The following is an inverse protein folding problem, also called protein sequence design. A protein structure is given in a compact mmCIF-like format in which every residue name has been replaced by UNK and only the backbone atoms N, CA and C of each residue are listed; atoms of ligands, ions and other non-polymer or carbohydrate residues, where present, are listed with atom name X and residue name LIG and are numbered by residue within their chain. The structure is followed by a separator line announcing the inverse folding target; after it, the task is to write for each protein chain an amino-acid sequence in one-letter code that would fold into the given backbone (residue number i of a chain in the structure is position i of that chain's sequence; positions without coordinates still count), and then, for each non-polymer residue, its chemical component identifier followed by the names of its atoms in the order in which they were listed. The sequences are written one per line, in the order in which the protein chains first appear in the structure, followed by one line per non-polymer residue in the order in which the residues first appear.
data_IF_022164223176
#
_entry.id   IF_022164223176
#
_cell.length_a   1.000
_cell.length_b   1.000
_cell.length_c   1.000
_cell.angle_alpha   90.00
_cell.angle_beta   90.00
_cell.angle_gamma   90.00
#
_symmetry.space_group_name_H-M   'P 1'
#
loop_
_entity.id
_entity.type
_entity.pdbx_description
1 polymer ?
#
# COMPACT_ATOMS: atom_id res chain seq x y z
N UNK A 1 -17.50 -42.60 -8.54
CA UNK A 1 -17.90 -41.48 -8.51
C UNK A 1 -16.44 -40.42 -8.30
N UNK A 2 -16.67 -39.56 -9.31
CA UNK A 2 -14.70 -38.97 -8.91
C UNK A 2 -14.97 -37.90 -8.13
N UNK A 3 -14.17 -37.53 -7.15
CA UNK A 3 -13.88 -36.82 -5.58
C UNK A 3 -14.03 -35.71 -6.28
N UNK A 4 -14.63 -34.78 -5.76
CA UNK A 4 -14.89 -33.41 -5.65
C UNK A 4 -13.81 -32.77 -4.94
N UNK A 5 -13.43 -31.43 -5.40
CA UNK A 5 -12.53 -30.39 -4.76
C UNK A 5 -12.77 -30.44 -3.29
N UNK A 6 -14.24 -30.37 -2.58
CA UNK A 6 -14.09 -30.09 -1.54
C UNK A 6 -13.58 -31.81 -0.93
N UNK A 7 -13.75 -32.83 -1.27
CA UNK A 7 -13.55 -34.03 -0.68
C UNK A 7 -11.90 -34.15 -0.41
N UNK A 8 -11.07 -33.43 -1.35
CA UNK A 8 -9.63 -33.43 -1.56
C UNK A 8 -9.07 -31.72 0.01
N UNK A 9 -10.19 -31.23 -0.29
CA UNK A 9 -9.99 -29.92 1.17
C UNK A 9 -10.48 -30.79 2.27
N UNK A 10 -11.12 -31.66 2.51
CA UNK A 10 -10.94 -32.17 3.57
C UNK A 10 -10.31 -33.63 3.90
N UNK A 11 -10.01 -34.40 3.05
CA UNK A 11 -8.72 -34.69 3.11
C UNK A 11 -7.30 -34.19 3.86
N UNK A 12 -7.10 -33.48 3.01
CA UNK A 12 -6.10 -32.86 3.38
C UNK A 12 -5.87 -31.85 4.96
N UNK A 13 -6.91 -31.87 5.47
CA UNK A 13 -7.27 -31.73 6.64
C UNK A 13 -7.04 -32.17 7.48
N UNK A 14 -7.15 -33.47 7.02
CA UNK A 14 -7.09 -34.71 8.07
C UNK A 14 -5.29 -35.11 7.85
N UNK A 15 -4.54 -35.04 6.89
CA UNK A 15 -3.04 -34.96 7.05
C UNK A 15 -2.75 -34.55 7.49
N UNK A 16 -3.23 -32.76 7.24
CA UNK A 16 -2.87 -31.90 8.88
C UNK A 16 -2.37 -32.47 9.88
N UNK A 17 -3.67 -32.45 10.57
CA UNK A 17 -3.58 -32.90 11.66
C UNK A 17 -3.10 -33.86 12.20
N UNK A 18 -2.71 -35.24 11.23
CA UNK A 18 -2.05 -36.34 11.84
C UNK A 18 -0.40 -35.86 11.75
N UNK A 19 0.05 -35.02 10.44
CA UNK A 19 1.34 -34.36 10.54
C UNK A 19 1.95 -33.29 11.73
N UNK A 20 0.83 -32.56 12.33
CA UNK A 20 0.60 -31.83 13.60
C UNK A 20 0.67 -32.70 15.02
N UNK A 21 0.47 -34.36 14.55
CA UNK A 21 0.59 -35.11 16.01
C UNK A 21 2.04 -35.71 16.00
N UNK A 22 2.15 -36.25 14.72
CA UNK A 22 3.52 -36.72 14.24
C UNK A 22 4.94 -35.72 14.65
N UNK A 23 4.60 -34.49 14.25
CA UNK A 23 6.02 -33.68 14.35
C UNK A 23 6.35 -33.11 15.54
N UNK A 24 5.18 -32.77 16.47
CA UNK A 24 4.80 -32.00 17.51
C UNK A 24 5.64 -32.85 18.92
N UNK A 25 6.42 -32.71 19.69
CA UNK A 25 7.28 -33.59 20.75
C UNK A 25 7.00 -33.49 21.62
N UNK A 26 5.65 -32.04 22.13
CA UNK A 26 4.82 -32.21 23.32
C UNK A 26 3.25 -32.86 23.03
N UNK A 27 3.05 -33.55 21.91
CA UNK A 27 1.75 -33.74 21.52
C UNK A 27 2.23 -35.38 22.40
N UNK A 28 3.06 -35.83 22.38
CA UNK A 28 3.40 -37.48 23.60
C UNK A 28 2.86 -37.34 24.44
N UNK A 29 3.40 -35.66 25.56
CA UNK A 29 3.09 -35.70 26.66
C UNK A 29 0.97 -35.37 27.10
N UNK A 30 0.48 -35.04 26.22
CA UNK A 30 -1.00 -34.32 26.38
C UNK A 30 -1.32 -35.92 25.28
N UNK A 31 -0.90 -36.73 24.96
CA UNK A 31 -1.80 -38.20 25.05
C UNK A 31 -2.45 -38.35 26.28
N UNK A 32 -4.03 -38.69 26.05
CA UNK A 32 -4.79 -39.29 27.12
C UNK A 32 -5.06 -40.41 26.58
N UNK A 33 -5.49 -41.19 27.43
CA UNK A 33 -6.80 -42.14 26.74
C UNK A 33 -8.12 -42.24 25.86
N UNK A 34 -8.60 -40.74 26.26
CA UNK A 34 -9.61 -40.62 25.63
C UNK A 34 -9.31 -39.53 24.10
N UNK A 35 -8.16 -39.20 24.10
CA UNK A 35 -7.62 -39.03 22.77
C UNK A 35 -7.02 -39.64 21.49
N UNK A 36 -6.19 -40.73 22.13
CA UNK A 36 -5.74 -41.76 21.54
C UNK A 36 -6.46 -42.36 20.61
N UNK A 37 -7.97 -42.33 21.14
CA UNK A 37 -9.04 -43.54 19.81
C UNK A 37 -9.51 -42.69 18.71
N UNK A 38 -9.51 -41.31 19.19
CA UNK A 38 -9.00 -40.21 18.11
C UNK A 38 -8.20 -39.86 16.87
N UNK A 39 -7.22 -40.16 17.50
CA UNK A 39 -5.72 -40.25 16.56
C UNK A 39 -5.60 -41.64 15.73
N UNK A 40 -6.00 -43.22 16.58
CA UNK A 40 -5.86 -44.13 15.35
C UNK A 40 -7.16 -43.99 14.80
N UNK A 41 -8.34 -43.17 14.69
CA UNK A 41 -9.24 -42.54 13.82
C UNK A 41 -8.66 -41.69 12.51
N UNK A 42 -8.14 -41.00 13.19
CA UNK A 42 -7.51 -40.49 12.23
C UNK A 42 -6.44 -40.94 11.19
N UNK A 43 -5.67 -41.55 11.47
CA UNK A 43 -4.72 -42.69 11.48
C UNK A 43 -4.98 -43.64 10.21
N UNK A 44 -6.54 -44.36 10.99
CA UNK A 44 -7.20 -45.18 9.90
C UNK A 44 -7.95 -44.60 8.51
N UNK A 45 -8.14 -43.31 8.74
CA UNK A 45 -8.94 -42.09 7.45
C UNK A 45 -7.58 -42.12 6.58
N UNK A 46 -6.52 -42.15 7.00
CA UNK A 46 -5.51 -41.36 6.45
C UNK A 46 -4.75 -42.42 5.07
N UNK A 47 -4.82 -43.66 6.11
CA UNK A 47 -4.59 -45.72 5.42
C UNK A 47 -5.57 -45.55 4.43
N UNK A 48 -6.73 -45.70 4.71
CA UNK A 48 -7.83 -45.26 4.11
C UNK A 48 -8.02 -44.74 2.52
N UNK A 49 -7.79 -43.74 2.51
CA UNK A 49 -7.33 -42.24 1.50
C UNK A 49 -6.45 -42.75 0.60
N UNK A 50 -5.31 -42.99 1.18
CA UNK A 50 -4.38 -43.71 0.94
C UNK A 50 -4.76 -44.95 -0.27
N UNK A 51 -5.14 -45.89 0.46
CA UNK A 51 -5.23 -47.17 -0.17
C UNK A 51 -6.60 -46.88 -1.41
N UNK A 52 -7.66 -46.07 -1.34
CA UNK A 52 -8.23 -45.68 -2.41
C UNK A 52 -7.65 -44.61 -3.67
N UNK A 53 -6.55 -43.71 -3.15
CA UNK A 53 -5.85 -43.26 -4.12
C UNK A 53 -4.87 -44.29 -5.00
N UNK A 54 -4.41 -45.41 -4.15
CA UNK A 54 -3.57 -46.20 -5.06
C UNK A 54 -5.01 -47.50 -5.98
N UNK A 55 -5.87 -47.69 -5.34
CA UNK A 55 -6.67 -48.36 -6.22
C UNK A 55 -7.35 -47.48 -7.36
N UNK A 56 -7.49 -46.24 -7.57
CA UNK A 56 -7.90 -45.70 -8.47
C UNK A 56 -6.88 -44.80 -9.03
N UNK A 57 -5.50 -45.25 -9.19
CA UNK A 57 -4.63 -44.52 -9.60
C UNK A 57 -3.77 -43.05 -9.76
N UNK A 58 -4.61 -42.35 -8.62
CA UNK A 58 -4.65 -41.00 -8.54
C UNK A 58 -3.42 -40.54 -7.50
N UNK A 59 -2.40 -41.21 -7.17
CA UNK A 59 -1.14 -40.90 -6.21
C UNK A 59 -0.75 -39.88 -6.56
N UNK A 60 -0.03 -39.37 -8.14
CA UNK A 60 0.58 -38.13 -8.54
C UNK A 60 -0.39 -36.85 -8.29
N UNK A 61 -1.60 -36.87 -8.95
CA UNK A 61 -2.64 -36.04 -8.46
C UNK A 61 -2.84 -35.48 -6.44
N UNK A 62 -2.85 -36.81 -6.27
CA UNK A 62 -2.80 -36.34 -4.24
C UNK A 62 -1.07 -35.55 -3.88
N UNK A 63 -0.42 -36.14 -4.33
CA UNK A 63 0.95 -35.46 -4.12
C UNK A 63 1.13 -34.32 -4.61
N UNK A 64 0.85 -33.89 -5.37
CA UNK A 64 0.63 -32.84 -6.25
C UNK A 64 -0.38 -31.47 -5.61
N UNK A 65 -1.32 -31.87 -4.99
CA UNK A 65 -2.23 -31.38 -3.95
C UNK A 65 -1.57 -31.45 -2.41
N UNK A 66 -1.03 -31.91 -2.27
CA UNK A 66 -0.63 -32.60 -0.79
C UNK A 66 0.94 -30.90 -0.72
N UNK A 67 1.62 -31.33 -1.74
CA UNK A 67 3.04 -30.12 -2.09
C UNK A 67 2.47 -28.89 -2.10
N UNK A 68 1.33 -28.50 -3.12
CA UNK A 68 1.14 -27.35 -3.24
C UNK A 68 0.57 -26.86 -1.48
N UNK A 69 -0.65 -27.44 -0.72
CA UNK A 69 -0.68 -27.28 0.34
C UNK A 69 -0.02 -26.92 1.38
N UNK A 70 1.48 -27.65 1.58
CA UNK A 70 2.32 -27.74 2.74
C UNK A 70 3.52 -26.49 2.21
N UNK A 71 3.23 -26.14 0.93
CA UNK A 71 4.37 -24.90 0.47
C UNK A 71 3.03 -23.77 1.07
N UNK A 72 1.73 -23.57 0.65
CA UNK A 72 1.03 -22.88 1.54
C UNK A 72 0.79 -22.60 2.96
N UNK A 73 1.05 -23.38 3.49
CA UNK A 73 1.44 -23.90 4.87
C UNK A 73 2.63 -22.86 5.48
N UNK A 74 3.46 -23.84 4.88
CA UNK A 74 5.13 -22.47 5.34
C UNK A 74 5.03 -21.31 4.73
N UNK A 75 4.50 -20.77 4.15
CA UNK A 75 4.20 -19.52 3.66
C UNK A 75 3.69 -18.72 4.75
N UNK A 76 1.74 -19.75 5.26
CA UNK A 76 1.56 -18.83 6.17
C UNK A 76 2.42 -18.68 7.97
N UNK A 77 3.12 -20.04 7.94
CA UNK A 77 4.18 -19.96 8.69
C UNK A 77 5.00 -18.98 9.02
N UNK A 78 5.76 -18.80 8.22
CA UNK A 78 6.86 -17.63 8.13
C UNK A 78 6.36 -16.48 8.01
N UNK A 79 5.02 -16.12 7.29
CA UNK A 79 3.97 -14.62 7.27
C UNK A 79 3.90 -14.81 8.93
N UNK A 80 3.19 -15.05 9.54
CA UNK A 80 3.18 -15.44 11.07
C UNK A 80 3.90 -15.16 11.74
N UNK A 81 5.35 -15.53 11.56
CA UNK A 81 6.04 -15.28 11.98
C UNK A 81 7.07 -14.44 12.17
N UNK A 82 6.88 -13.27 10.45
CA UNK A 82 7.43 -12.03 10.56
C UNK A 82 6.19 -10.98 10.98
N UNK A 83 5.18 -11.40 11.10
CA UNK A 83 4.05 -10.79 11.49
C UNK A 83 4.43 -10.64 13.69
N UNK A 84 4.47 -11.78 13.91
CA UNK A 84 5.76 -11.89 15.35
C UNK A 84 6.54 -10.88 15.97
N UNK A 85 7.35 -10.77 14.22
CA UNK A 85 8.87 -10.15 14.81
C UNK A 85 8.41 -8.37 14.14
N UNK A 86 7.39 -8.20 13.72
CA UNK A 86 6.83 -7.17 13.65
C UNK A 86 6.84 -6.35 12.20
N UNK A 87 6.92 -7.22 11.52
CA UNK A 87 6.70 -6.96 10.11
C UNK A 87 5.56 -7.41 9.44
N UNK A 88 4.56 -7.05 8.91
CA UNK A 88 3.33 -6.59 8.38
C UNK A 88 3.34 -7.89 6.73
N UNK A 89 2.42 -8.22 6.88
CA UNK A 89 2.31 -8.88 5.24
C UNK A 89 2.12 -7.95 4.32
N UNK A 90 1.35 -6.77 4.66
CA UNK A 90 1.62 -5.40 4.06
C UNK A 90 2.74 -4.97 3.28
N UNK A 91 3.48 -4.93 4.54
CA UNK A 91 5.09 -4.85 3.91
C UNK A 91 5.88 -5.73 3.26
N UNK A 92 5.62 -6.91 3.09
CA UNK A 92 6.63 -7.75 2.74
C UNK A 92 5.52 -7.50 1.28
N UNK A 93 4.78 -7.64 0.58
CA UNK A 93 4.26 -7.26 -0.49
C UNK A 93 4.48 -6.29 -1.10
N UNK A 94 4.55 -5.32 -0.37
CA UNK A 94 5.12 -3.81 -0.98
C UNK A 94 6.39 -3.81 -1.48
N UNK A 95 7.57 -4.93 -0.65
CA UNK A 95 8.66 -5.11 -0.69
C UNK A 95 8.80 -6.22 -2.04
N UNK A 96 8.29 -7.19 -2.21
CA UNK A 96 7.84 -7.71 -3.55
C UNK A 96 7.88 -7.06 -4.48
N UNK A 97 6.91 -6.32 -4.97
CA UNK A 97 6.17 -5.69 -5.59
C UNK A 97 7.42 -4.33 -6.04
N UNK A 98 7.88 -3.84 -5.08
CA UNK A 98 9.17 -3.25 -5.71
C UNK A 98 10.24 -3.57 -5.99
N UNK A 99 10.35 -4.79 -5.43
CA UNK A 99 11.64 -5.78 -6.12
C UNK A 99 11.63 -6.23 -7.83
N UNK A 100 10.11 -6.43 -7.86
CA UNK A 100 9.68 -6.72 -9.10
C UNK A 100 9.47 -5.62 -10.29
N UNK A 101 9.14 -4.42 -9.79
CA UNK A 101 9.52 -3.36 -10.88
C UNK A 101 10.52 -3.19 -11.15
N UNK A 102 11.77 -2.96 -10.03
CA UNK A 102 12.98 -2.89 -9.61
C UNK A 102 13.91 -4.01 -11.39
N UNK A 103 13.52 -5.11 -11.12
CA UNK A 103 14.26 -6.26 -11.81
C UNK A 103 13.35 -5.32 -13.17
N UNK A 104 11.99 -5.30 -13.98
CA UNK A 104 11.42 -5.02 -14.92
C UNK A 104 12.39 -3.52 -15.61
N UNK A 105 12.41 -2.38 -14.47
CA UNK A 105 12.68 -1.57 -15.19
C UNK A 105 14.51 -1.79 -15.11
N UNK A 106 15.19 -2.04 -14.81
CA UNK A 106 16.50 -2.80 -14.93
C UNK A 106 16.79 -3.74 -16.72
N UNK A 107 15.63 -4.52 -16.74
CA UNK A 107 15.41 -4.97 -18.18
C UNK A 107 14.98 -4.36 -19.18
N UNK A 108 14.99 -3.30 -18.95
CA UNK A 108 14.44 -2.00 -19.90
C UNK A 108 12.78 -2.04 -20.17
N UNK A 109 12.30 -2.41 -19.51
CA UNK A 109 10.99 -2.68 -19.42
C UNK A 109 9.91 -1.44 -18.84
N UNK A 110 10.50 -0.30 -18.75
CA UNK A 110 10.06 0.80 -18.52
C UNK A 110 8.70 1.32 -18.37
N UNK A 111 8.52 1.38 -19.49
CA UNK A 111 7.19 1.74 -20.10
C UNK A 111 5.54 0.95 -19.03
N UNK A 112 6.17 -0.52 -19.28
CA UNK A 112 5.39 -1.25 -18.35
C UNK A 112 5.03 -1.05 -16.62
N UNK A 113 5.92 -1.00 -16.71
CA UNK A 113 5.91 -0.72 -15.09
C UNK A 113 5.31 0.56 -14.61
N UNK A 114 5.40 1.59 -15.84
CA UNK A 114 4.33 3.34 -15.78
C UNK A 114 2.87 2.83 -15.91
N UNK A 115 2.74 2.21 -16.58
CA UNK A 115 1.30 1.78 -17.13
C UNK A 115 0.60 0.82 -15.73
N UNK A 116 1.79 -0.22 -14.88
CA UNK A 116 1.59 -0.44 -13.72
C UNK A 116 1.01 -0.04 -12.68
N UNK A 117 1.56 1.39 -12.38
CA UNK A 117 1.45 2.39 -11.33
C UNK A 117 0.50 3.69 -12.09
N UNK A 118 0.50 4.11 -13.30
CA UNK A 118 -0.65 4.70 -13.76
C UNK A 118 -2.35 4.13 -13.54
N UNK A 119 -2.11 2.54 -13.61
CA UNK A 119 -2.97 1.72 -13.25
C UNK A 119 -3.78 2.14 -11.99
N UNK A 120 -2.54 1.83 -10.90
CA UNK A 120 -2.68 2.02 -9.76
C UNK A 120 -3.55 3.10 -8.86
N UNK A 121 -2.67 4.23 -9.62
CA UNK A 121 -2.98 5.71 -9.48
C UNK A 121 -4.52 5.51 -9.80
N UNK A 122 -5.40 5.41 -11.15
CA UNK A 122 -6.37 5.71 -11.68
C UNK A 122 -7.56 4.41 -10.73
N UNK A 123 -7.13 3.19 -10.19
CA UNK A 123 -8.00 2.04 -9.11
C UNK A 123 -7.71 2.84 -8.00
N UNK A 124 -7.19 3.75 -7.45
CA UNK A 124 -7.44 4.73 -6.47
C UNK A 124 -6.73 4.12 -5.65
N UNK A 125 -5.21 3.50 -5.80
CA UNK A 125 -4.31 2.91 -4.83
C UNK A 125 -3.25 4.21 -4.72
N UNK A 126 -4.03 5.35 -4.06
CA UNK A 126 -2.72 6.24 -4.33
C UNK A 126 -2.09 6.55 -2.86
N UNK A 127 -2.49 6.02 -1.74
CA UNK A 127 -2.20 6.02 -0.38
C UNK A 127 -0.55 5.37 -0.63
N UNK A 128 -1.05 4.22 -1.07
CA UNK A 128 -0.25 2.73 -1.56
C UNK A 128 1.24 2.96 -2.20
N UNK A 129 0.55 3.98 -3.24
CA UNK A 129 2.59 5.03 -3.69
C UNK A 129 2.71 6.27 -3.16
N UNK A 130 2.24 6.79 -2.39
CA UNK A 130 2.60 7.79 -1.36
C UNK A 130 3.68 6.93 -0.10
N UNK A 131 2.85 5.87 0.16
CA UNK A 131 4.10 5.34 0.95
C UNK A 131 4.80 4.74 0.53
N UNK A 132 5.01 4.01 -1.01
CA UNK A 132 6.38 3.60 -1.70
C UNK A 132 7.30 4.69 -1.54
N UNK A 133 6.98 5.86 -1.76
CA UNK A 133 7.73 7.18 -1.92
C UNK A 133 8.37 7.68 -0.77
N UNK A 134 7.98 7.16 0.47
CA UNK A 134 8.30 8.05 1.70
C UNK A 134 8.68 7.13 2.79
N UNK A 135 8.65 5.78 2.78
CA UNK A 135 8.56 4.84 3.67
C UNK A 135 10.25 3.37 2.97
N UNK A 136 9.97 3.05 1.39
CA UNK A 136 10.51 2.01 0.83
C UNK A 136 11.88 2.69 0.20
N UNK A 137 13.00 2.07 0.33
CA UNK A 137 13.99 2.22 -0.67
C UNK A 137 13.35 1.54 -1.73
N UNK A 138 14.18 2.42 -2.95
CA UNK A 138 13.93 2.06 -4.33
C UNK A 138 15.19 2.33 -4.76
N UNK A 139 15.38 1.50 -5.58
CA UNK A 139 16.82 2.68 -7.21
C UNK A 139 16.22 3.37 -7.49
N UNK A 140 17.23 3.89 -7.90
CA UNK A 140 16.93 5.55 -8.70
C UNK A 140 16.01 5.90 -9.85
N UNK A 141 15.64 4.63 -10.61
CA UNK A 141 15.08 4.74 -12.16
C UNK A 141 14.14 4.57 -11.47
N UNK A 142 13.31 3.64 -10.44
CA UNK A 142 12.07 3.40 -10.37
C UNK A 142 11.59 4.74 -9.27
N UNK A 143 12.34 5.06 -8.40
CA UNK A 143 12.26 6.47 -7.48
C UNK A 143 11.89 7.11 -8.72
N UNK A 144 12.55 7.57 -9.54
CA UNK A 144 12.51 8.83 -10.33
C UNK A 144 11.08 8.87 -11.30
N UNK A 145 10.50 7.19 -11.20
CA UNK A 145 9.74 6.85 -12.25
C UNK A 145 8.20 7.08 -11.73
N UNK A 146 8.65 6.46 -10.50
CA UNK A 146 7.03 6.73 -9.73
C UNK A 146 6.99 8.90 -9.09
N UNK A 147 7.96 9.23 -8.78
CA UNK A 147 7.73 10.52 -8.86
C UNK A 147 7.24 11.12 -9.89
N UNK A 148 7.52 10.86 -10.93
CA UNK A 148 7.27 11.29 -12.25
C UNK A 148 5.73 11.19 -12.27
N UNK A 149 4.80 9.66 -12.23
CA UNK A 149 3.76 9.43 -12.52
C UNK A 149 2.58 10.03 -11.50
N UNK A 150 3.31 9.99 -10.15
CA UNK A 150 2.42 10.98 -9.33
C UNK A 150 2.50 12.55 -9.60
N UNK A 151 3.46 13.22 -10.12
CA UNK A 151 4.12 14.76 -10.32
C UNK A 151 2.59 14.82 -11.46
N UNK A 152 2.95 13.80 -12.53
CA UNK A 152 2.03 14.06 -13.36
C UNK A 152 0.56 14.69 -13.30
N UNK A 153 0.13 13.57 -12.28
CA UNK A 153 -1.23 13.68 -11.80
C UNK A 153 -1.55 14.96 -10.67
N UNK A 154 -0.67 15.19 -10.25
CA UNK A 154 -0.33 16.86 -9.50
C UNK A 154 -0.42 18.13 -10.66
N UNK A 155 0.13 17.94 -11.05
CA UNK A 155 0.36 18.68 -12.27
C UNK A 155 -1.01 19.27 -13.36
N UNK A 156 -1.49 18.17 -13.51
CA UNK A 156 -2.77 18.09 -13.96
C UNK A 156 -4.20 18.67 -13.48
N UNK A 157 -3.89 19.02 -11.67
CA UNK A 157 -4.65 19.21 -11.12
C UNK A 157 -5.68 17.92 -10.53
N UNK A 158 -5.06 17.14 -10.38
CA UNK A 158 -6.01 15.81 -9.94
C UNK A 158 -6.33 15.94 -8.13
N UNK A 159 -7.43 16.20 -8.43
CA UNK A 159 -8.17 16.52 -6.69
C UNK A 159 -7.64 15.32 -5.99
N UNK A 160 -8.20 14.47 -5.99
CA UNK A 160 -7.88 12.87 -5.39
C UNK A 160 -6.51 12.50 -4.78
N UNK A 161 -5.62 13.02 -6.00
CA UNK A 161 -4.28 12.99 -5.33
C UNK A 161 -4.10 13.82 -5.08
N UNK A 162 -4.49 15.31 -5.17
CA UNK A 162 -3.34 16.45 -4.04
C UNK A 162 -4.41 16.28 -2.59
N UNK A 163 -5.56 15.63 -2.67
CA UNK A 163 -6.44 15.56 -1.44
C UNK A 163 -5.72 14.52 -0.63
N UNK A 164 -5.01 13.68 -0.87
CA UNK A 164 -4.20 12.32 -0.50
C UNK A 164 -2.84 12.62 0.45
N UNK A 165 -2.78 14.02 -0.09
CA UNK A 165 -1.58 14.38 0.29
C UNK A 165 -1.70 15.58 1.75
N UNK A 166 -3.28 15.77 1.39
CA UNK A 166 -3.21 16.51 2.10
C UNK A 166 -3.80 16.25 3.80
N UNK A 167 -4.08 14.56 3.51
CA UNK A 167 -4.46 14.09 4.48
C UNK A 167 -3.08 13.15 5.30
N UNK A 168 -1.96 13.25 4.92
CA UNK A 168 -0.46 12.94 5.31
C UNK A 168 -0.23 13.87 7.02
N UNK A 169 0.17 12.97 7.51
CA UNK A 169 0.87 14.27 8.78
C UNK A 169 1.87 15.32 8.62
N UNK A 170 1.51 16.32 8.94
CA UNK A 170 2.56 17.16 8.35
C UNK A 170 4.38 16.54 8.27
N UNK A 171 4.83 15.75 9.08
CA UNK A 171 6.22 15.56 8.96
C UNK A 171 6.51 14.74 8.04
N UNK A 172 5.48 13.48 7.77
CA UNK A 172 5.78 13.03 6.13
C UNK A 172 5.48 13.53 5.53
N UNK A 173 4.20 14.68 4.86
CA UNK A 173 4.42 15.64 4.12
C UNK A 173 5.79 16.79 3.64
N UNK A 174 6.61 17.07 4.71
CA UNK A 174 7.30 17.91 4.70
C UNK A 174 8.72 16.96 4.05
N UNK A 175 9.31 15.47 4.87
CA UNK A 175 10.30 15.46 4.50
C UNK A 175 9.90 14.18 2.63
N UNK A 176 8.56 13.95 2.22
CA UNK A 176 8.20 13.74 1.19
C UNK A 176 8.70 14.51 -0.03
N UNK A 177 8.00 16.04 -0.01
CA UNK A 177 8.43 17.54 -0.35
C UNK A 177 10.24 17.59 -0.51
N UNK A 178 10.40 17.71 0.76
CA UNK A 178 11.85 18.09 0.44
C UNK A 178 12.88 17.41 0.40
N UNK A 179 12.81 16.11 -0.24
CA UNK A 179 13.60 15.50 -0.87
C UNK A 179 13.37 14.91 -1.55
N UNK A 180 12.36 15.81 -2.55
CA UNK A 180 11.91 15.49 -4.17
C UNK A 180 11.53 16.74 -5.09
N UNK A 181 12.42 17.29 -6.32
CA UNK A 181 12.35 18.92 -6.45
C UNK A 181 11.54 18.59 -7.11
N UNK A 182 11.07 17.82 -7.96
CA UNK A 182 9.77 18.03 -9.41
C UNK A 182 8.71 17.76 -8.66
N UNK A 183 8.49 17.26 -7.34
CA UNK A 183 7.28 16.70 -6.78
C UNK A 183 7.01 18.14 -6.16
N UNK A 184 7.84 18.56 -5.51
CA UNK A 184 7.44 19.92 -4.31
C UNK A 184 6.95 20.76 -5.23
N UNK A 185 7.59 21.00 -6.28
CA UNK A 185 7.11 22.41 -7.27
C UNK A 185 6.38 22.46 -7.59
N UNK A 186 5.39 21.07 -8.19
CA UNK A 186 4.21 20.37 -8.97
C UNK A 186 3.38 20.74 -7.91
N UNK A 187 3.50 20.28 -6.62
CA UNK A 187 2.71 19.94 -5.57
C UNK A 187 2.51 21.53 -5.18
N UNK A 188 3.36 22.73 -5.28
CA UNK A 188 3.11 23.84 -4.45
C UNK A 188 2.44 24.87 -5.94
N UNK A 189 2.14 23.89 -6.94
CA UNK A 189 1.87 24.86 -8.20
C UNK A 189 0.30 24.68 -8.44
N UNK A 190 0.05 22.88 -7.49
CA UNK A 190 -1.12 22.80 -7.82
C UNK A 190 -2.15 23.39 -6.26
N UNK A 191 -1.14 23.74 -5.44
CA UNK A 191 -1.89 24.28 -4.10
C UNK A 191 -2.25 26.09 -4.68
N UNK A 192 -1.33 26.29 -5.20
CA UNK A 192 -1.87 27.78 -5.84
C UNK A 192 -3.25 27.92 -6.90
N UNK A 193 -3.05 26.72 -7.73
CA UNK A 193 -3.74 26.46 -8.89
C UNK A 193 -5.24 26.51 -8.29
N UNK A 194 -5.47 25.69 -7.28
CA UNK A 194 -6.52 25.34 -6.86
C UNK A 194 -6.95 26.75 -5.61
N UNK A 195 -6.52 27.48 -5.12
CA UNK A 195 -6.73 28.55 -4.48
C UNK A 195 -6.76 29.66 -5.46
N UNK A 196 -6.29 29.94 -6.79
CA UNK A 196 -6.37 30.73 -7.45
C UNK A 196 -8.03 31.04 -7.99
N UNK A 197 -8.57 29.93 -8.45
CA UNK A 197 -9.88 29.78 -8.76
C UNK A 197 -10.85 29.18 -7.91
N UNK A 198 -10.85 29.63 -6.32
CA UNK A 198 -11.87 29.92 -5.72
C UNK A 198 -12.53 31.47 -5.96
N UNK A 199 -14.23 30.96 -5.64
CA UNK A 199 -14.71 32.08 -5.81
C UNK A 199 -15.37 32.96 -4.19
N UNK A 200 -15.48 33.86 -4.08
CA UNK A 200 -15.55 34.31 -2.90
C UNK A 200 -17.12 34.23 -2.90
N UNK A 201 -18.01 33.89 -2.45
CA UNK A 201 -19.62 33.98 -2.28
C UNK A 201 -20.34 33.70 -0.49
N UNK A 202 -20.91 34.83 -0.49
CA UNK A 202 -21.89 34.87 0.75
C UNK A 202 -20.53 35.19 1.97
N UNK A 203 -19.65 35.57 2.03
CA UNK A 203 -18.40 35.95 2.77
C UNK A 203 -17.62 34.56 3.30
N UNK A 204 -17.56 33.54 2.09
CA UNK A 204 -16.56 32.37 2.04
C UNK A 204 -16.26 32.03 0.67
N UNK A 205 -14.98 31.79 0.94
CA UNK A 205 -14.01 30.89 -0.64
C UNK A 205 -14.70 29.57 -0.61
N UNK A 206 -14.95 29.34 -1.73
CA UNK A 206 -15.72 28.17 -2.69
C UNK A 206 -14.94 28.07 -3.83
N UNK A 207 -15.17 26.34 -3.66
CA UNK A 207 -14.40 25.81 -5.11
C UNK A 207 -15.56 25.28 -5.65
N UNK A 208 -15.27 25.03 -7.39
CA UNK A 208 -15.97 23.81 -8.06
C UNK A 208 -15.49 22.57 -7.48
N UNK A 209 -14.21 22.29 -6.64
CA UNK A 209 -13.81 20.90 -6.98
C UNK A 209 -13.70 20.60 -5.28
N UNK A 210 -13.63 19.53 -4.75
CA UNK A 210 -13.73 19.01 -3.63
C UNK A 210 -12.46 19.95 -2.48
N UNK A 211 -11.36 20.40 -3.29
CA UNK A 211 -10.55 21.31 -2.10
C UNK A 211 -11.15 22.19 -1.81
N UNK A 212 -11.48 22.29 -0.63
CA UNK A 212 -11.96 23.73 0.21
C UNK A 212 -10.69 24.66 0.57
N UNK A 213 -11.21 25.95 0.89
CA UNK A 213 -10.38 26.72 1.74
C UNK A 213 -9.89 26.48 2.78
N UNK A 214 -10.29 25.60 3.33
CA UNK A 214 -9.65 24.66 5.10
C UNK A 214 -8.47 24.06 4.51
N UNK A 215 -8.59 23.44 3.58
CA UNK A 215 -7.47 22.29 3.10
C UNK A 215 -6.35 23.14 2.52
N UNK A 216 -6.13 24.62 1.75
CA UNK A 216 -5.66 25.26 1.40
C UNK A 216 -4.99 26.35 2.58
N UNK A 217 -5.69 27.01 3.72
CA UNK A 217 -5.13 27.70 4.76
C UNK A 217 -4.03 26.16 6.08
N UNK A 218 -4.77 25.05 5.57
CA UNK A 218 -3.80 23.95 6.79
C UNK A 218 -2.25 23.61 5.83
N UNK A 219 -2.45 23.81 4.46
CA UNK A 219 -1.09 23.64 4.05
C UNK A 219 -0.29 24.61 3.93
N UNK A 220 -0.85 25.74 3.93
CA UNK A 220 0.03 27.16 3.69
C UNK A 220 -0.02 27.32 5.32
N UNK A 221 -0.38 27.19 6.81
CA UNK A 221 -0.01 26.81 7.81
C UNK A 221 1.07 26.01 8.00
N UNK A 222 1.55 25.17 7.62
CA UNK A 222 2.00 24.08 7.56
C UNK A 222 3.49 24.79 7.13
N UNK A 223 3.42 25.23 5.81
CA UNK A 223 4.54 26.10 4.60
C UNK A 223 5.27 27.00 5.30
N UNK A 224 4.13 27.91 5.69
CA UNK A 224 4.70 29.17 6.33
C UNK A 224 5.31 29.64 7.98
N UNK A 225 5.46 27.93 8.71
CA UNK A 225 5.55 27.78 9.75
C UNK A 225 6.93 26.92 9.83
N UNK A 226 7.87 26.52 8.77
CA UNK A 226 8.62 25.18 8.34
C UNK A 226 9.98 26.48 8.05
N UNK A 227 10.71 26.36 8.67
CA UNK A 227 12.28 26.94 8.46
C UNK A 227 13.03 26.46 7.23
N UNK A 228 12.51 25.18 6.32
CA UNK A 228 13.09 24.36 5.22
C UNK A 228 13.05 25.54 3.61
N UNK A 229 13.54 24.38 2.73
CA UNK A 229 13.10 25.18 0.67
C UNK A 229 11.98 25.44 0.95
N UNK A 230 10.93 24.77 1.43
CA UNK A 230 9.58 24.87 1.05
C UNK A 230 8.98 26.16 1.31
N UNK A 231 9.14 26.62 2.57
CA UNK A 231 8.98 28.34 2.68
C UNK A 231 9.65 29.32 2.09
N UNK A 232 11.07 29.58 1.84
CA UNK A 232 11.08 30.55 0.99
C UNK A 232 10.22 30.75 -0.64
N UNK A 233 10.12 29.23 -0.66
CA UNK A 233 9.26 29.23 -2.31
C UNK A 233 7.59 29.46 -2.31
N UNK A 234 7.40 29.25 -1.02
CA UNK A 234 6.11 29.94 -1.09
C UNK A 234 6.09 31.21 -0.20
N UNK A 235 7.06 31.80 0.35
CA UNK A 235 6.88 33.07 0.78
C UNK A 235 6.85 34.43 -0.58
N UNK A 236 7.89 33.52 -1.61
CA UNK A 236 8.43 34.09 -2.50
C UNK A 236 6.88 34.33 -3.54
N UNK A 237 5.74 32.65 -3.69
CA UNK A 237 4.94 32.73 -4.55
C UNK A 237 4.11 33.43 -3.92
N UNK A 238 3.46 33.35 -2.85
CA UNK A 238 2.39 33.99 -2.55
C UNK A 238 2.72 36.15 -3.13
N UNK A 239 3.83 36.01 -2.09
CA UNK A 239 4.07 37.54 -2.70
C UNK A 239 4.25 38.01 -4.22
N UNK A 240 4.54 37.07 -5.11
CA UNK A 240 3.90 37.31 -6.86
C UNK A 240 2.44 37.24 -6.67
N UNK A 241 1.93 36.35 -5.96
CA UNK A 241 0.11 36.22 -6.33
C UNK A 241 -0.42 37.38 -5.98
N UNK A 242 -0.06 38.12 -4.70
CA UNK A 242 -0.57 39.08 -4.30
C UNK A 242 -0.49 40.24 -5.34
N UNK A 243 0.21 40.53 -6.09
CA UNK A 243 0.69 41.44 -7.21
C UNK A 243 -0.23 41.39 -8.55
N UNK A 244 -0.84 40.53 -8.64
CA UNK A 244 -1.79 39.71 -9.75
C UNK A 244 -3.69 40.29 -9.65
N UNK A 245 -3.83 40.31 -10.64
CA UNK A 245 -5.14 40.48 -10.19
C UNK A 245 -6.14 40.05 -9.63
N UNK A 246 -7.18 40.05 -9.06
CA UNK A 246 -8.26 39.02 -8.49
C UNK A 246 -7.58 38.50 -7.08
N UNK A 247 -6.50 39.71 -6.39
CA UNK A 247 -5.84 38.71 -5.32
C UNK A 247 -6.51 38.42 -3.84
N UNK A 248 -7.50 38.82 -4.19
CA UNK A 248 -8.03 39.13 -2.40
C UNK A 248 -7.86 37.48 -1.57
N UNK A 249 -8.00 36.27 -2.38
CA UNK A 249 -7.88 35.44 -1.59
C UNK A 249 -6.59 35.38 -1.00
N UNK A 250 -5.26 35.70 -1.70
CA UNK A 250 -4.32 35.43 -0.62
C UNK A 250 -3.84 36.98 0.38
N UNK A 251 -4.92 37.71 0.18
CA UNK A 251 -4.75 38.70 1.52
C UNK A 251 -5.34 37.93 2.50
N UNK A 252 -6.08 37.07 2.26
CA UNK A 252 -7.10 36.80 3.50
C UNK A 252 -6.72 35.52 3.98
N UNK A 253 -6.02 34.46 2.75
CA UNK A 253 -4.96 33.32 3.46
C UNK A 253 -3.92 33.65 4.08
N UNK A 254 -2.67 34.87 4.38
CA UNK A 254 -1.83 35.81 4.67
C UNK A 254 -2.70 35.92 6.09
N UNK A 255 -4.19 36.87 5.98
CA UNK A 255 -4.15 37.13 7.15
C UNK A 255 -4.85 35.77 8.24
N UNK A 256 -5.13 34.70 7.84
CA UNK A 256 -5.48 33.70 8.24
C UNK A 256 -4.80 32.71 8.84
N UNK A 257 -3.76 33.03 8.42
CA UNK A 257 -2.39 32.10 8.60
C UNK A 257 -1.54 32.82 9.69
N UNK A 258 -1.72 34.52 10.14
CA UNK A 258 -1.37 34.93 11.01
C UNK A 258 -2.58 34.97 12.37
N UNK A 259 -3.62 34.75 12.00
CA UNK A 259 -4.54 34.69 13.23
C UNK A 259 -4.34 33.23 13.99
N UNK A 260 -3.24 33.41 15.46
CA UNK A 260 -3.19 32.25 16.24
C UNK A 260 -4.42 32.26 17.35
#
# INVERSE_FOLDING_TARGET
MAATDSDFINLARIFDHYLMILENPHVGKQVTIDNIAQMFKCCSIVETAIAMVRETGKETLLENHLQERWRLQQSNAILQSLEELGVSASTLENEALIASWEEEVENGRQEQVTTCIVNMLEDGHISRIIEFLSEFHMNKKLDQLMETCISSKIINNDTTVFLAFIELNTTSLLNLLNNRDKLHISFIDALFYFARNMKYVGNKWISEQEVTYEHILKLMKVFLSDSRKVYDLIKGRLQLAKHQPDCSIWNDIEKDCLQQ
#
